data_IF_319104525649
#
_entry.id   IF_319104525649
#
_cell.length_a   1.000
_cell.length_b   1.000
_cell.length_c   1.000
_cell.angle_alpha   90.00
_cell.angle_beta   90.00
_cell.angle_gamma   90.00
#
_symmetry.space_group_name_H-M   'P 1'
#
loop_
_entity.id
_entity.type
_entity.pdbx_description
1 polymer ?
#
# COMPACT_ATOMS: atom_id res chain seq x y z
N UNK A 1 -28.40 -4.66 6.83
CA UNK A 1 -27.81 -3.70 6.60
C UNK A 1 -26.58 -3.57 6.77
N UNK A 2 -25.51 -4.51 7.50
CA UNK A 2 -24.43 -5.15 7.81
C UNK A 2 -23.73 -5.90 6.06
N UNK A 3 -24.95 -6.56 5.39
CA UNK A 3 -24.20 -7.36 4.12
C UNK A 3 -23.79 -6.10 2.97
N UNK A 4 -24.53 -4.94 3.08
CA UNK A 4 -24.13 -3.53 2.26
C UNK A 4 -23.09 -3.24 2.36
N UNK A 5 -22.79 -2.98 4.00
CA UNK A 5 -21.76 -2.53 3.74
C UNK A 5 -20.27 -3.44 3.85
N UNK A 6 -20.51 -4.75 3.43
CA UNK A 6 -19.38 -5.85 3.58
C UNK A 6 -19.56 -5.91 1.55
N UNK A 7 -20.40 -5.65 1.25
CA UNK A 7 -20.35 -5.59 -0.33
C UNK A 7 -19.75 -4.58 -0.95
N UNK A 8 -19.87 -3.15 -0.40
CA UNK A 8 -19.26 -1.90 -0.46
C UNK A 8 -17.63 -2.06 -0.01
N UNK A 9 -17.29 -2.98 0.83
CA UNK A 9 -15.95 -2.82 1.14
C UNK A 9 -15.01 -3.79 0.50
N UNK A 10 -15.72 -4.98 0.24
CA UNK A 10 -15.58 -5.99 -0.96
C UNK A 10 -14.78 -5.71 -2.14
N UNK A 11 -15.75 -4.77 -2.63
CA UNK A 11 -15.71 -3.61 -4.01
C UNK A 11 -14.20 -3.06 -3.73
N UNK A 12 -14.12 -2.11 -3.08
CA UNK A 12 -13.06 -0.99 -2.34
C UNK A 12 -12.11 -1.92 -2.28
N UNK A 13 -11.50 -3.17 -1.80
CA UNK A 13 -10.40 -3.78 -1.66
C UNK A 13 -10.18 -4.20 -3.03
N UNK A 14 -11.18 -4.78 -3.49
CA UNK A 14 -10.99 -5.38 -5.22
C UNK A 14 -10.61 -4.19 -6.27
N UNK A 15 -10.96 -3.16 -6.19
CA UNK A 15 -10.76 -1.88 -6.91
C UNK A 15 -9.24 -0.84 -6.60
N UNK A 16 -9.51 -1.28 -5.56
CA UNK A 16 -7.82 -0.39 -5.00
C UNK A 16 -6.45 -1.20 -5.24
N UNK A 17 -6.29 -2.29 -5.34
CA UNK A 17 -4.61 -2.54 -6.76
C UNK A 17 -4.80 -2.71 -7.88
N UNK A 18 -6.15 -2.41 -8.37
CA UNK A 18 -5.91 -1.93 -9.92
C UNK A 18 -5.50 -1.00 -10.09
N UNK A 19 -6.69 0.18 -8.99
CA UNK A 19 -6.33 1.31 -9.47
C UNK A 19 -4.61 1.64 -9.09
N UNK A 20 -3.97 1.02 -8.01
CA UNK A 20 -2.64 1.36 -8.08
C UNK A 20 -1.92 0.64 -9.09
N UNK A 21 -2.11 -0.23 -9.40
CA UNK A 21 -1.11 -0.39 -11.10
C UNK A 21 -1.63 0.00 -11.82
N UNK A 22 -2.84 1.00 -12.32
CA UNK A 22 -2.96 1.90 -13.45
C UNK A 22 -1.87 3.17 -13.14
N UNK A 23 -1.65 3.79 -12.25
CA UNK A 23 -1.11 4.73 -11.64
C UNK A 23 0.25 4.44 -12.21
N UNK A 24 0.91 5.34 -12.64
CA UNK A 24 2.30 5.07 -12.79
C UNK A 24 3.49 4.84 -11.81
N UNK A 25 4.64 4.35 -11.87
CA UNK A 25 5.33 4.02 -10.86
C UNK A 25 6.02 5.21 -9.86
N UNK A 26 6.21 6.15 -10.57
CA UNK A 26 6.28 7.84 -10.25
C UNK A 26 5.14 8.58 -9.76
N UNK A 27 4.07 8.14 -9.53
CA UNK A 27 3.05 8.88 -9.08
C UNK A 27 3.03 9.73 -7.94
N UNK A 28 4.04 8.86 -6.95
CA UNK A 28 3.72 9.54 -5.43
C UNK A 28 5.34 9.66 -5.40
N UNK A 29 6.09 10.11 -6.08
CA UNK A 29 7.59 10.71 -6.18
C UNK A 29 7.56 11.98 -6.18
N UNK A 30 6.32 12.67 -6.79
CA UNK A 30 6.09 14.45 -6.89
C UNK A 30 5.35 14.71 -5.11
N UNK A 31 5.86 15.31 -5.23
CA UNK A 31 5.10 16.11 -4.01
C UNK A 31 5.93 15.66 -1.95
N UNK A 32 5.79 16.69 -1.36
CA UNK A 32 6.44 16.53 -0.01
C UNK A 32 6.13 15.54 0.62
N UNK A 33 6.28 14.32 1.22
CA UNK A 33 6.13 13.58 1.81
C UNK A 33 5.68 13.63 3.21
N UNK A 34 4.48 13.78 3.59
CA UNK A 34 4.24 14.31 4.92
C UNK A 34 4.69 13.31 5.93
N UNK A 35 5.99 13.10 6.47
CA UNK A 35 6.18 11.96 7.55
C UNK A 35 5.86 12.76 8.75
N UNK A 36 5.35 12.21 9.58
CA UNK A 36 4.81 12.80 11.18
C UNK A 36 6.08 12.82 11.94
N UNK A 37 7.34 12.51 11.72
CA UNK A 37 8.50 12.10 12.47
C UNK A 37 8.91 13.46 11.91
N UNK A 38 9.54 13.23 11.25
CA UNK A 38 10.31 14.44 10.58
C UNK A 38 9.42 15.74 10.45
N UNK A 39 8.48 15.84 10.50
CA UNK A 39 7.72 17.45 10.67
C UNK A 39 7.37 17.42 12.72
N UNK A 40 7.32 16.89 13.43
CA UNK A 40 7.53 16.95 14.71
C UNK A 40 9.10 16.78 15.44
N UNK A 41 9.99 16.29 14.52
CA UNK A 41 10.85 16.08 15.72
C UNK A 41 12.26 15.70 14.66
N UNK A 42 12.34 16.14 13.56
CA UNK A 42 13.66 16.63 13.00
C UNK A 42 14.21 14.91 12.57
N UNK A 43 13.31 13.94 12.75
CA UNK A 43 14.33 12.44 12.56
C UNK A 43 13.36 11.60 11.13
N UNK A 44 13.86 10.95 10.40
CA UNK A 44 13.21 9.88 9.55
C UNK A 44 13.11 8.43 10.37
N UNK A 45 11.78 8.18 10.40
CA UNK A 45 11.56 6.82 10.97
C UNK A 45 11.43 5.69 9.54
N UNK A 46 11.49 4.62 10.30
CA UNK A 46 11.74 3.21 9.37
C UNK A 46 10.14 3.39 8.43
N UNK A 47 9.14 4.29 8.35
CA UNK A 47 8.01 4.29 7.39
C UNK A 47 7.97 5.24 6.27
N UNK A 48 9.21 6.45 6.53
CA UNK A 48 9.24 7.28 5.68
C UNK A 48 9.43 6.77 4.11
N UNK A 49 9.03 7.32 3.59
CA UNK A 49 9.24 6.54 2.18
C UNK A 49 8.48 5.31 1.22
N UNK A 50 8.07 4.95 2.71
CA UNK A 50 7.16 3.61 2.28
C UNK A 50 6.15 3.46 1.38
N UNK A 51 5.46 4.19 1.06
CA UNK A 51 4.18 4.23 -0.36
C UNK A 51 4.62 4.38 -1.50
N UNK A 52 6.16 5.44 -1.69
CA UNK A 52 6.46 5.18 -3.01
C UNK A 52 7.15 4.11 -3.37
N UNK A 53 8.11 3.88 -2.03
CA UNK A 53 8.79 1.85 -2.30
C UNK A 53 7.74 1.10 -2.99
N UNK A 54 6.42 0.87 -2.39
CA UNK A 54 5.53 0.04 -2.66
C UNK A 54 5.54 0.55 -4.13
N UNK A 55 4.67 1.44 -3.97
CA UNK A 55 4.44 1.87 -5.74
C UNK A 55 5.48 1.50 -6.83
N UNK A 56 6.71 1.38 -6.51
CA UNK A 56 7.20 1.15 -7.43
C UNK A 56 7.50 -0.33 -7.21
N UNK A 57 7.62 -0.87 -6.25
CA UNK A 57 8.04 -2.52 -5.96
C UNK A 57 6.44 -3.51 -6.64
N UNK A 58 5.25 -2.68 -6.93
CA UNK A 58 4.14 -3.46 -7.62
C UNK A 58 5.03 -3.09 -9.11
N UNK A 59 5.37 -2.26 -9.34
CA UNK A 59 5.86 -2.02 -11.15
C UNK A 59 7.30 -2.61 -11.23
N UNK A 60 7.75 -3.39 -10.38
CA UNK A 60 9.02 -4.39 -10.42
C UNK A 60 10.37 -3.18 -10.48
N UNK A 61 10.08 -2.02 -10.37
CA UNK A 61 11.34 -0.84 -9.78
C UNK A 61 12.28 -1.47 -8.72
N UNK A 62 12.59 -2.34 -8.72
CA UNK A 62 13.46 -2.83 -6.85
C UNK A 62 14.44 -2.09 -6.49
N UNK A 63 15.14 -1.55 -7.59
CA UNK A 63 16.26 -0.46 -7.30
C UNK A 63 16.08 0.85 -6.48
N UNK A 64 14.82 1.72 -7.24
CA UNK A 64 14.17 2.83 -6.66
C UNK A 64 13.94 2.47 -5.78
N UNK A 65 12.68 1.21 -5.62
CA UNK A 65 12.07 0.95 -3.99
C UNK A 65 12.82 0.97 -2.81
N UNK A 66 13.88 -0.04 -3.19
CA UNK A 66 14.72 0.10 -1.92
C UNK A 66 15.61 1.48 -1.33
N UNK A 67 15.72 2.61 -2.53
CA UNK A 67 16.61 3.72 -2.06
C UNK A 67 15.58 4.11 -1.43
N UNK A 68 14.02 4.69 -1.62
CA UNK A 68 13.05 5.10 -0.95
C UNK A 68 12.62 4.65 0.31
N UNK A 69 12.42 2.80 0.75
CA UNK A 69 12.59 2.22 1.99
C UNK A 69 13.16 0.74 2.09
N UNK A 70 14.34 0.63 2.29
CA UNK A 70 14.49 -0.65 2.40
C UNK A 70 14.01 -1.98 3.31
N UNK A 71 12.68 -1.49 3.70
CA UNK A 71 12.15 -2.38 4.52
C UNK A 71 10.58 -2.68 3.86
N UNK A 72 10.54 -2.27 2.61
CA UNK A 72 9.57 -2.23 1.46
C UNK A 72 9.28 -3.57 0.86
N UNK A 73 10.42 -4.41 0.65
CA UNK A 73 11.04 -5.69 0.62
C UNK A 73 10.23 -6.72 1.33
N UNK A 74 10.48 -6.30 2.60
CA UNK A 74 9.54 -7.03 3.50
C UNK A 74 8.15 -6.90 3.84
N UNK A 75 7.96 -5.91 3.81
CA UNK A 75 6.45 -4.99 3.83
C UNK A 75 5.57 -5.49 2.88
N UNK A 76 6.50 -5.24 1.51
CA UNK A 76 4.78 -5.68 0.18
C UNK A 76 4.70 -6.94 0.25
N UNK A 77 5.28 -7.88 0.62
CA UNK A 77 5.01 -9.77 1.00
C UNK A 77 4.23 -9.93 1.90
N UNK A 78 4.49 -9.42 3.02
CA UNK A 78 3.07 -9.09 4.55
C UNK A 78 1.79 -8.43 4.43
N UNK A 79 2.27 -7.24 3.53
CA UNK A 79 0.94 -6.35 2.86
C UNK A 79 -0.25 -7.42 1.97
N UNK A 80 0.29 -7.77 1.07
CA UNK A 80 0.05 -9.02 0.18
C UNK A 80 -0.87 -10.10 0.99
N UNK A 81 0.27 -10.56 2.02
CA UNK A 81 -0.58 -11.93 2.47
C UNK A 81 -1.95 -11.58 3.25
N UNK A 82 -1.36 -10.45 4.02
CA UNK A 82 -2.67 -9.83 5.04
C UNK A 82 -3.43 -9.40 4.09
N UNK A 83 -3.56 -8.47 2.85
CA UNK A 83 -4.74 -8.38 2.43
C UNK A 83 -5.25 -9.45 1.55
N UNK A 84 -4.76 -10.56 1.03
CA UNK A 84 -5.30 -11.80 0.88
C UNK A 84 -5.90 -12.32 1.47
N UNK A 85 -5.68 -12.38 3.18
CA UNK A 85 -6.45 -12.89 3.92
C UNK A 85 -7.80 -12.50 3.96
N UNK A 86 -7.92 -11.13 3.88
CA UNK A 86 -8.86 -10.16 4.27
C UNK A 86 -9.65 -10.28 3.22
N UNK A 87 -9.22 -10.71 1.83
CA UNK A 87 -10.19 -10.44 0.67
C UNK A 87 -10.53 -12.10 0.82
N UNK A 88 -10.54 -12.81 0.85
CA UNK A 88 -11.01 -14.10 1.86
C UNK A 88 -12.07 -13.88 2.45
N UNK A 89 -11.33 -13.78 3.95
CA UNK A 89 -12.16 -13.43 4.83
C UNK A 89 -13.84 -12.96 4.76
N UNK A 90 -13.68 -11.33 3.87
CA UNK A 90 -14.86 -11.05 2.92
C UNK A 90 -15.82 -12.07 2.32
N UNK A 91 -15.29 -12.69 1.39
CA UNK A 91 -15.59 -13.43 0.50
C UNK A 91 -16.34 -14.23 1.22
N UNK A 92 -15.90 -15.19 2.34
CA UNK A 92 -16.68 -16.17 2.73
C UNK A 92 -18.04 -15.05 3.74
N UNK A 93 -18.25 -14.18 4.05
CA UNK A 93 -18.87 -13.64 4.96
C UNK A 93 -19.98 -12.96 3.48
N UNK A 94 -19.70 -12.22 2.93
CA UNK A 94 -20.95 -12.74 1.60
C UNK A 94 -21.37 -13.47 1.02
N UNK A 95 -21.17 -14.78 0.83
CA UNK A 95 -21.10 -16.34 0.66
C UNK A 95 -22.38 -16.40 1.26
#
# INVERSE_FOLDING_TARGET
>A
MYKYIYKFYFTVLLILPVILLILPADFFDKGESMCLSVLFFDFECYACGMTRAIQHLIHLDFSIAYDYNKLSLVVLPLLAFSYFKEVIRVYYILK
#
